data_IF_256334694562
#
_entry.id   IF_256334694562
#
_cell.length_a   1.000
_cell.length_b   1.000
_cell.length_c   1.000
_cell.angle_alpha   90.00
_cell.angle_beta   90.00
_cell.angle_gamma   90.00
#
_symmetry.space_group_name_H-M   'P 1'
#
loop_
_entity.id
_entity.type
_entity.pdbx_description
1 polymer ?
#
# COMPACT_ATOMS: atom_id res chain seq x y z
N UNK A 1 15.84 3.23 14.58
CA UNK A 1 16.32 4.21 13.54
C UNK A 1 15.68 3.58 11.96
N UNK A 2 14.70 4.63 11.63
CA UNK A 2 13.73 3.73 10.47
C UNK A 2 15.03 4.07 8.99
N UNK A 3 14.33 2.84 7.95
CA UNK A 3 15.64 2.59 6.84
C UNK A 3 15.94 4.08 6.14
N UNK A 4 17.84 4.32 6.45
CA UNK A 4 17.95 5.25 5.85
C UNK A 4 18.16 4.98 4.56
N UNK A 5 18.26 3.75 3.32
CA UNK A 5 17.86 3.25 2.29
C UNK A 5 16.50 3.17 1.15
N UNK A 6 15.67 3.48 2.00
CA UNK A 6 14.52 3.65 0.60
C UNK A 6 14.20 4.59 0.02
N UNK A 7 14.66 4.70 -1.35
CA UNK A 7 14.24 6.26 -2.31
C UNK A 7 13.41 6.76 -2.28
N UNK A 8 12.67 7.39 -1.49
CA UNK A 8 11.21 8.61 -1.69
C UNK A 8 11.19 9.17 -2.79
N UNK A 9 12.21 9.45 -3.39
CA UNK A 9 11.83 9.77 -4.82
C UNK A 9 10.89 10.24 -5.92
N UNK A 10 10.19 10.95 -6.06
CA UNK A 10 8.47 10.93 -6.91
C UNK A 10 7.70 10.20 -6.15
N UNK A 11 7.46 9.51 -4.69
CA UNK A 11 6.94 9.09 -4.34
C UNK A 11 5.86 10.04 -3.25
N UNK A 12 4.34 9.59 -3.49
CA UNK A 12 3.37 10.86 -2.83
C UNK A 12 4.09 10.60 -1.43
N UNK A 13 3.58 11.57 -0.69
CA UNK A 13 3.70 11.96 0.86
C UNK A 13 2.71 11.16 1.73
N UNK A 14 1.79 10.75 0.69
CA UNK A 14 0.95 9.86 1.53
C UNK A 14 0.89 8.92 1.19
N UNK A 15 1.54 8.03 0.67
CA UNK A 15 1.96 6.51 0.20
C UNK A 15 3.07 6.51 1.14
N UNK A 16 3.87 7.49 1.26
CA UNK A 16 5.25 7.28 1.42
C UNK A 16 4.80 7.36 3.06
N UNK A 17 3.73 8.24 4.18
CA UNK A 17 3.46 7.97 4.94
C UNK A 17 3.38 6.83 5.28
N UNK A 18 2.03 6.41 4.55
CA UNK A 18 1.25 4.84 4.80
C UNK A 18 2.92 3.83 5.49
N UNK A 19 3.50 4.20 4.54
CA UNK A 19 5.11 2.88 4.29
C UNK A 19 5.59 2.93 5.51
N UNK A 20 5.56 3.96 6.26
CA UNK A 20 6.29 4.60 7.13
C UNK A 20 5.87 4.00 8.65
N UNK A 21 4.70 4.28 8.75
CA UNK A 21 3.41 3.81 9.72
C UNK A 21 3.25 2.45 9.61
N UNK A 22 3.45 1.71 8.48
CA UNK A 22 3.20 0.43 8.65
C UNK A 22 4.33 -0.54 9.20
N UNK A 23 5.89 0.17 9.07
CA UNK A 23 6.88 -0.13 8.70
C UNK A 23 7.18 0.02 10.34
N UNK A 24 6.70 1.18 11.30
CA UNK A 24 6.54 1.35 12.23
C UNK A 24 6.41 0.33 13.51
N UNK A 25 5.00 -0.56 12.98
CA UNK A 25 4.26 -1.32 13.50
C UNK A 25 3.79 -2.62 12.87
N UNK A 26 5.16 -2.88 12.51
CA UNK A 26 5.22 -4.54 11.82
C UNK A 26 4.30 -5.55 12.51
N UNK A 27 4.36 -5.29 13.25
CA UNK A 27 3.79 -6.87 14.46
C UNK A 27 2.37 -6.75 13.95
N UNK A 28 1.33 -5.64 13.89
CA UNK A 28 0.21 -5.81 13.72
C UNK A 28 -0.11 -6.07 12.20
N UNK A 29 0.98 -6.24 11.04
CA UNK A 29 0.87 -6.56 9.86
C UNK A 29 -0.30 -5.85 8.79
N UNK A 30 -0.39 -4.57 9.09
CA UNK A 30 -1.19 -3.55 8.44
C UNK A 30 -0.94 -2.86 7.46
N UNK A 31 -1.94 -2.68 6.66
CA UNK A 31 -1.29 -1.42 5.73
C UNK A 31 -2.30 -0.94 5.53
N UNK A 32 -2.88 0.31 5.45
CA UNK A 32 -3.84 1.47 5.81
C UNK A 32 -3.45 2.93 4.85
N UNK A 33 -4.08 3.25 3.58
CA UNK A 33 -4.20 4.21 3.16
C UNK A 33 -5.33 4.32 2.78
N UNK A 34 -6.11 5.13 4.03
CA UNK A 34 -7.75 6.08 3.41
C UNK A 34 -7.76 7.36 3.17
N UNK A 35 -8.84 7.72 2.14
CA UNK A 35 -9.27 9.16 2.31
C UNK A 35 -8.25 10.05 1.52
N UNK A 36 -7.44 9.34 0.83
CA UNK A 36 -6.08 9.63 0.17
C UNK A 36 -5.99 10.53 -1.36
N UNK A 37 -7.59 10.48 -2.07
CA UNK A 37 -7.78 10.73 -3.54
C UNK A 37 -6.86 9.97 -4.57
N UNK A 38 -6.09 9.11 -3.96
CA UNK A 38 -5.51 7.98 -4.58
C UNK A 38 -6.01 7.48 -6.06
N UNK A 39 -6.02 7.96 -6.95
CA UNK A 39 -6.14 7.48 -8.42
C UNK A 39 -5.75 6.46 -8.95
N UNK A 40 -4.33 6.36 -8.28
CA UNK A 40 -3.44 5.30 -9.37
C UNK A 40 -2.29 4.86 -8.02
N UNK A 41 -1.74 4.30 -7.92
CA UNK A 41 -0.47 3.67 -7.22
C UNK A 41 0.10 2.94 -8.52
N UNK A 42 1.33 3.35 -8.94
CA UNK A 42 2.25 2.82 -9.94
C UNK A 42 2.83 1.64 -9.46
N UNK A 43 3.59 1.03 -10.39
CA UNK A 43 4.05 -0.38 -10.23
C UNK A 43 5.70 0.09 -9.37
N UNK A 44 6.25 1.26 -9.24
CA UNK A 44 7.37 1.54 -8.08
C UNK A 44 6.56 1.29 -6.89
N UNK A 45 5.92 1.88 -6.75
CA UNK A 45 4.94 2.33 -4.87
C UNK A 45 4.71 1.00 -4.83
N UNK A 46 3.90 0.08 -6.01
CA UNK A 46 3.43 -1.55 -5.35
C UNK A 46 4.93 -2.33 -5.12
N UNK A 47 5.97 -1.99 -5.55
CA UNK A 47 7.10 -3.03 -5.27
C UNK A 47 7.51 -2.65 -4.02
N UNK A 48 7.57 -0.96 -3.78
CA UNK A 48 7.76 -0.43 -2.28
C UNK A 48 6.97 -1.52 -1.30
N UNK A 49 5.76 -1.09 -1.47
CA UNK A 49 4.87 -2.13 -0.67
C UNK A 49 4.92 -3.52 -0.60
N UNK A 50 5.28 -4.01 -1.75
CA UNK A 50 5.52 -5.76 -1.61
C UNK A 50 6.60 -6.16 -1.40
N UNK A 51 7.86 -5.68 -1.68
CA UNK A 51 9.45 -5.88 -0.98
C UNK A 51 9.51 -5.53 0.90
N UNK A 52 8.65 -4.61 1.15
CA UNK A 52 8.86 -4.09 2.63
C UNK A 52 7.66 -4.94 3.33
N UNK A 53 6.51 -4.89 2.68
CA UNK A 53 5.51 -5.52 3.89
C UNK A 53 5.14 -6.42 3.47
N UNK A 54 6.11 -7.63 3.16
CA UNK A 54 6.11 -9.10 2.75
C UNK A 54 5.05 -10.34 3.60
N UNK A 55 4.81 -9.92 4.35
CA UNK A 55 3.76 -10.40 5.76
C UNK A 55 2.54 -10.01 6.08
N UNK A 56 2.53 -8.48 5.01
CA UNK A 56 0.78 -8.13 5.14
C UNK A 56 -0.18 -9.36 5.59
N UNK A 57 -1.20 -9.15 6.74
CA UNK A 57 -2.08 -9.88 6.64
C UNK A 57 -3.45 -9.02 6.37
N UNK A 58 -3.20 -7.47 6.50
CA UNK A 58 -4.36 -6.78 6.06
C UNK A 58 -4.25 -5.64 5.23
N UNK A 59 -4.93 -5.11 4.45
CA UNK A 59 -4.63 -4.22 3.29
C UNK A 59 -6.12 -3.32 3.40
N UNK A 60 -6.21 -1.96 3.52
CA UNK A 60 -6.79 -1.16 3.68
C UNK A 60 -6.70 0.03 3.04
N UNK A 61 -7.16 0.06 2.00
CA UNK A 61 -7.12 1.32 0.70
C UNK A 61 -8.57 1.61 0.16
N UNK A 62 -9.06 1.47 1.38
CA UNK A 62 -10.40 2.03 0.79
C UNK A 62 -10.68 3.80 0.94
N UNK A 63 -12.12 4.25 0.25
CA UNK A 63 -11.88 5.55 0.12
C UNK A 63 -10.88 6.54 -0.79
N UNK A 64 -10.75 5.64 -1.71
CA UNK A 64 -9.79 6.02 -2.68
C UNK A 64 -10.63 6.66 -4.15
N UNK A 65 -9.52 6.50 -5.29
CA UNK A 65 -10.40 6.57 -6.44
C UNK A 65 -9.82 5.86 -7.12
N UNK A 66 -8.67 4.91 -7.10
CA UNK A 66 -8.31 3.66 -7.41
C UNK A 66 -9.12 2.70 -8.58
N UNK A 67 -8.38 3.08 -9.73
CA UNK A 67 -9.15 2.68 -10.97
C UNK A 67 -9.19 0.65 -11.68
N UNK A 68 -7.77 0.92 -10.88
CA UNK A 68 -7.03 -0.84 -11.29
C UNK A 68 -5.99 -1.05 -10.18
N UNK A 69 -5.96 -2.45 -9.98
CA UNK A 69 -5.00 -3.02 -8.76
C UNK A 69 -3.93 -3.52 -10.01
N UNK A 70 -2.83 -3.57 -9.45
CA UNK A 70 -1.53 -4.23 -10.43
C UNK A 70 -1.62 -5.71 -10.32
N UNK A 71 -1.14 -6.15 -11.16
CA UNK A 71 -1.14 -7.57 -11.41
C UNK A 71 -0.09 -7.97 -9.69
N UNK A 72 0.92 -7.27 -9.49
CA UNK A 72 1.81 -7.46 -8.45
C UNK A 72 1.42 -7.35 -6.91
N UNK A 73 -0.34 -7.10 -6.62
CA UNK A 73 -1.07 -7.42 -5.60
C UNK A 73 -0.76 -8.70 -5.37
N UNK A 74 -0.63 -9.44 -6.24
CA UNK A 74 -0.83 -10.87 -5.64
C UNK A 74 0.50 -12.00 -5.02
N UNK A 75 1.46 -11.08 -5.09
CA UNK A 75 2.51 -11.09 -4.67
C UNK A 75 2.45 -10.80 -2.89
N UNK A 76 1.32 -10.53 -2.24
CA UNK A 76 0.73 -10.51 -0.95
C UNK A 76 0.52 -11.78 -0.84
N UNK A 77 0.88 -12.89 -0.87
CA UNK A 77 0.79 -14.18 -0.82
C UNK A 77 0.43 -14.72 0.74
N UNK A 78 0.19 -13.45 1.84
CA UNK A 78 -0.46 -13.44 3.47
C UNK A 78 -1.53 -12.80 3.32
N UNK A 79 -1.72 -12.12 2.62
CA UNK A 79 -3.09 -11.45 2.26
C UNK A 79 -4.37 -12.41 2.60
N UNK A 80 -4.63 -11.55 4.23
CA UNK A 80 -6.49 -12.31 4.24
C UNK A 80 -7.42 -11.43 4.00
N UNK A 81 -6.96 -10.16 4.16
CA UNK A 81 -7.97 -9.29 4.07
C UNK A 81 -7.68 -8.15 3.18
N UNK A 82 -8.62 -7.98 2.20
CA UNK A 82 -8.23 -6.60 1.17
C UNK A 82 -9.92 -5.65 1.64
N UNK A 83 -9.41 -4.74 1.83
CA UNK A 83 -10.47 -3.52 1.92
C UNK A 83 -10.49 -2.37 0.62
N UNK A 84 -11.56 -2.32 -0.31
CA UNK A 84 -11.22 -1.96 -1.17
C UNK A 84 -12.40 -0.77 -1.32
N UNK A 85 -13.38 -0.63 -0.30
CA UNK A 85 -15.03 0.04 -0.64
C UNK A 85 -14.45 1.26 -0.63
N UNK A 86 -15.07 1.84 -1.36
CA UNK A 86 -15.62 2.85 -2.01
C UNK A 86 -14.14 3.51 -2.73
N UNK A 87 -14.15 2.99 -3.76
CA UNK A 87 -13.21 3.16 -5.51
C UNK A 87 -13.62 3.19 -6.62
N UNK A 88 -12.83 3.21 -7.19
CA UNK A 88 -13.38 3.45 -8.77
C UNK A 88 -12.97 2.38 -9.93
N UNK A 89 -13.23 1.21 -9.13
CA UNK A 89 -12.55 -0.24 -9.34
C UNK A 89 -13.00 -0.84 -11.12
N UNK A 90 -12.77 -0.32 -12.24
CA UNK A 90 -13.18 -1.33 -13.26
C UNK A 90 -13.15 -2.53 -13.63
N UNK A 91 -14.18 -3.33 -14.09
CA UNK A 91 -14.42 -4.49 -13.84
C UNK A 91 -14.37 -4.77 -15.32
#
# INVERSE_FOLDING_TARGET
>A
MFNSNLNWDGIPSKIKRAIETSLEHLDEHKFTINDTNIEFIDDYCWDLITCHLKQLLYMNIAHNKIKTLPSHIANLKFLQSLNLTNNHLEV
#
